data_IF_535735178389
#
_entry.id   IF_535735178389
#
_cell.length_a   1.000
_cell.length_b   1.000
_cell.length_c   1.000
_cell.angle_alpha   90.00
_cell.angle_beta   90.00
_cell.angle_gamma   90.00
#
_symmetry.space_group_name_H-M   'P 1'
#
loop_
_entity.id
_entity.type
_entity.pdbx_description
1 polymer ?
#
# COMPACT_ATOMS: atom_id res chain seq x y z
N UNK A 1 41.29 -0.90 8.96
CA UNK A 1 39.42 -1.17 9.40
C UNK A 1 39.18 -1.91 9.18
N UNK A 2 38.56 -2.84 10.51
CA UNK A 2 37.74 -4.13 10.51
C UNK A 2 36.23 -3.71 10.02
N UNK A 3 35.71 -4.69 8.77
CA UNK A 3 34.65 -4.21 8.25
C UNK A 3 33.73 -4.61 9.23
N UNK A 4 32.95 -4.59 10.03
CA UNK A 4 31.74 -4.86 10.50
C UNK A 4 31.17 -5.54 9.50
N UNK A 5 30.41 -6.85 10.48
CA UNK A 5 29.73 -8.23 8.68
C UNK A 5 28.23 -7.06 8.76
N UNK A 6 27.86 -6.58 8.21
CA UNK A 6 26.32 -6.33 7.84
C UNK A 6 25.76 -7.26 7.70
N UNK A 7 24.33 -7.74 8.05
CA UNK A 7 23.98 -9.03 7.81
C UNK A 7 23.13 -9.40 6.48
N UNK A 8 23.49 -10.64 6.50
CA UNK A 8 23.14 -11.34 5.21
C UNK A 8 21.55 -10.94 4.53
N UNK A 9 21.50 -9.65 3.80
CA UNK A 9 20.18 -9.61 3.04
C UNK A 9 20.11 -10.62 1.69
N UNK A 10 18.67 -11.63 2.01
CA UNK A 10 18.14 -12.10 1.22
C UNK A 10 16.79 -11.66 0.14
N UNK A 11 16.46 -11.28 -0.58
CA UNK A 11 15.59 -11.52 -1.41
C UNK A 11 15.31 -12.88 -2.31
N UNK A 12 13.64 -12.53 -2.66
CA UNK A 12 12.60 -13.68 -3.59
C UNK A 12 13.09 -13.54 -4.76
N UNK A 13 14.33 -12.76 -5.34
CA UNK A 13 15.01 -13.28 -6.68
C UNK A 13 16.78 -14.38 -6.62
N UNK A 14 17.24 -14.71 -4.70
CA UNK A 14 17.94 -14.98 -5.28
C UNK A 14 17.87 -16.29 -5.59
N UNK A 15 17.33 -17.36 -5.57
CA UNK A 15 16.93 -18.45 -6.13
C UNK A 15 17.47 -18.97 -7.77
N UNK A 16 17.20 -17.60 -8.79
CA UNK A 16 17.31 -17.86 -9.76
C UNK A 16 18.29 -16.69 -10.55
N UNK A 17 18.67 -15.82 -9.68
CA UNK A 17 19.34 -14.69 -10.33
C UNK A 17 20.45 -14.41 -9.62
N UNK A 18 21.76 -15.42 -9.95
CA UNK A 18 22.90 -14.73 -9.37
C UNK A 18 24.00 -13.81 -10.69
N UNK A 19 22.98 -12.64 -10.63
CA UNK A 19 23.30 -11.87 -11.69
C UNK A 19 23.41 -10.46 -11.20
N UNK A 20 23.90 -9.28 -11.89
CA UNK A 20 24.18 -7.98 -11.23
C UNK A 20 23.08 -7.10 -10.37
N UNK A 21 22.08 -7.88 -11.23
CA UNK A 21 20.81 -7.17 -10.49
C UNK A 21 20.42 -7.38 -9.47
N UNK A 22 20.58 -8.88 -8.89
CA UNK A 22 20.35 -8.95 -7.40
C UNK A 22 21.50 -8.08 -6.30
N UNK A 23 22.89 -7.91 -6.73
CA UNK A 23 23.52 -7.12 -6.03
C UNK A 23 23.57 -6.05 -5.81
N UNK A 24 23.12 -5.19 -6.79
CA UNK A 24 22.76 -3.90 -6.86
C UNK A 24 21.49 -3.78 -5.93
N UNK A 25 20.70 -5.07 -5.40
CA UNK A 25 19.32 -4.59 -5.05
C UNK A 25 19.66 -5.13 -3.39
N UNK A 26 20.40 -5.95 -3.21
CA UNK A 26 21.30 -5.62 -1.72
C UNK A 26 21.74 -4.58 -1.04
N UNK A 27 23.02 -4.17 -2.27
CA UNK A 27 23.44 -3.11 -1.92
C UNK A 27 22.64 -1.83 -1.42
N UNK A 28 21.47 -1.73 -2.60
CA UNK A 28 20.62 -0.91 -2.21
C UNK A 28 19.88 -0.46 -1.14
N UNK A 29 19.35 -2.04 -0.22
CA UNK A 29 18.25 -1.86 0.62
C UNK A 29 19.71 -1.92 1.74
N UNK A 30 21.19 -1.85 2.02
CA UNK A 30 21.98 -2.37 3.02
C UNK A 30 22.40 -0.67 2.92
N UNK A 31 22.17 0.00 1.85
CA UNK A 31 22.87 1.19 1.99
C UNK A 31 21.61 2.36 2.87
N UNK A 32 20.57 1.88 2.17
CA UNK A 32 18.98 2.17 2.98
C UNK A 32 18.89 2.32 4.33
N UNK A 33 19.20 0.70 4.76
CA UNK A 33 19.15 0.65 6.43
C UNK A 33 20.69 1.19 6.84
N UNK A 34 21.57 1.67 5.77
CA UNK A 34 22.66 2.15 7.15
C UNK A 34 22.56 3.95 7.04
N UNK A 35 21.65 4.64 6.30
CA UNK A 35 21.02 5.88 6.05
C UNK A 35 20.50 5.59 7.40
N UNK A 36 19.12 4.98 7.82
CA UNK A 36 17.80 5.03 8.51
C UNK A 36 18.12 4.69 9.68
N UNK A 37 18.95 3.54 10.56
CA UNK A 37 19.31 2.80 11.30
C UNK A 37 20.21 3.95 12.09
N UNK A 38 20.38 3.31 13.43
CA UNK A 38 20.99 4.56 14.07
C UNK A 38 22.68 3.95 13.84
N UNK A 39 23.90 4.72 13.94
CA UNK A 39 24.85 4.80 13.42
C UNK A 39 25.40 3.56 14.57
N UNK A 40 26.08 2.27 13.90
CA UNK A 40 27.19 1.55 14.33
C UNK A 40 25.81 0.18 14.46
N UNK A 41 24.63 0.50 14.15
CA UNK A 41 23.30 -0.32 14.29
C UNK A 41 24.20 -1.64 13.66
N UNK A 42 24.60 -2.25 13.23
CA UNK A 42 25.23 -3.93 12.56
C UNK A 42 26.82 -3.71 13.08
N UNK A 43 27.90 -3.32 13.77
CA UNK A 43 28.30 -3.08 13.94
C UNK A 43 29.47 -4.86 14.70
N UNK A 44 28.87 -5.06 15.57
CA UNK A 44 29.03 -6.16 16.38
C UNK A 44 28.94 -7.51 15.70
N UNK A 45 29.93 -8.49 15.95
CA UNK A 45 29.83 -10.08 15.11
C UNK A 45 28.79 -10.70 15.65
N UNK A 46 27.81 -10.88 14.23
CA UNK A 46 27.01 -11.55 14.61
C UNK A 46 26.82 -13.02 14.74
N UNK A 47 27.74 -13.70 15.23
CA UNK A 47 27.74 -15.03 15.82
C UNK A 47 27.57 -15.12 17.35
N UNK A 48 26.77 -14.39 17.54
CA UNK A 48 26.58 -14.91 19.62
C UNK A 48 24.60 -14.76 19.05
N UNK A 49 24.01 -15.89 19.37
CA UNK A 49 22.92 -15.97 19.42
C UNK A 49 22.13 -14.81 20.24
N UNK A 50 21.92 -14.75 21.46
CA UNK A 50 21.38 -13.53 22.65
C UNK A 50 21.84 -12.70 21.67
N UNK A 51 22.79 -11.79 21.51
CA UNK A 51 23.16 -10.43 20.79
C UNK A 51 22.13 -10.31 19.42
N UNK A 52 21.57 -11.49 18.46
CA UNK A 52 21.14 -11.42 17.63
C UNK A 52 19.34 -11.68 17.80
N UNK A 53 19.19 -12.08 18.67
CA UNK A 53 17.87 -12.05 19.34
C UNK A 53 17.40 -10.67 19.98
N UNK A 54 18.88 -9.79 20.33
CA UNK A 54 18.28 -8.69 20.62
C UNK A 54 18.68 -7.24 19.51
N UNK A 55 19.26 -7.69 18.37
CA UNK A 55 19.09 -6.76 17.46
C UNK A 55 17.73 -6.86 16.32
N UNK A 56 17.23 -8.22 16.47
CA UNK A 56 16.12 -8.26 15.99
C UNK A 56 14.96 -7.84 16.73
N UNK A 57 14.89 -7.37 18.31
CA UNK A 57 14.05 -7.13 19.31
C UNK A 57 13.66 -5.17 19.04
N UNK A 58 14.91 -4.61 19.04
CA UNK A 58 15.11 -3.34 18.95
C UNK A 58 15.07 -3.50 17.14
N UNK A 59 14.86 -3.83 16.32
CA UNK A 59 14.34 -3.20 14.98
C UNK A 59 12.84 -3.66 15.08
N UNK A 60 12.42 -4.74 15.60
CA UNK A 60 10.74 -4.95 15.77
C UNK A 60 10.40 -3.72 16.46
N UNK A 61 10.75 -3.04 17.56
CA UNK A 61 10.47 -2.18 18.22
C UNK A 61 10.60 -0.43 17.75
N UNK A 62 11.24 -0.62 16.24
CA UNK A 62 11.39 0.73 15.71
C UNK A 62 10.65 0.64 14.46
N UNK A 63 9.77 -0.70 14.27
CA UNK A 63 8.81 -0.88 13.42
C UNK A 63 7.72 -0.29 13.86
N UNK A 64 6.56 0.69 12.51
CA UNK A 64 7.14 1.19 11.25
C UNK A 64 8.09 2.09 11.65
N UNK A 65 9.11 2.38 11.18
CA UNK A 65 9.68 3.55 10.92
C UNK A 65 9.41 4.02 9.63
N UNK A 66 9.00 5.72 9.74
CA UNK A 66 9.24 6.15 8.71
C UNK A 66 9.94 7.85 9.01
N UNK A 67 10.72 8.51 8.47
CA UNK A 67 11.72 9.52 8.61
C UNK A 67 12.02 10.04 7.78
N UNK A 68 12.29 11.09 7.49
CA UNK A 68 12.86 12.07 6.44
C UNK A 68 14.23 13.08 6.47
N UNK A 69 14.80 13.05 5.80
CA UNK A 69 16.20 13.30 5.84
C UNK A 69 16.25 14.53 4.53
N UNK A 70 16.62 15.47 5.12
CA UNK A 70 17.04 16.53 3.99
C UNK A 70 17.84 16.43 2.96
N UNK A 71 18.42 16.07 1.83
CA UNK A 71 19.47 16.13 0.66
C UNK A 71 20.40 17.05 1.20
N UNK A 72 22.07 16.87 1.46
CA UNK A 72 22.48 17.56 1.84
C UNK A 72 23.11 18.63 0.72
N UNK A 73 23.00 18.00 -0.09
CA UNK A 73 23.53 18.86 -1.82
C UNK A 73 22.30 19.74 -2.33
N UNK A 74 21.20 19.28 -2.09
CA UNK A 74 20.24 20.20 -2.61
C UNK A 74 18.84 20.48 -1.59
N UNK A 75 19.14 21.55 -1.12
CA UNK A 75 18.06 22.02 0.35
C UNK A 75 16.55 21.61 -0.29
N UNK A 76 16.25 21.88 -1.57
CA UNK A 76 14.79 21.38 -2.45
C UNK A 76 14.70 20.06 -2.64
N UNK A 77 15.51 19.27 -2.55
CA UNK A 77 15.02 17.78 -2.33
C UNK A 77 15.23 17.26 -0.90
N UNK A 78 13.96 16.33 -0.74
CA UNK A 78 14.02 16.16 0.66
C UNK A 78 13.16 14.64 0.21
N UNK A 79 14.26 13.61 1.20
CA UNK A 79 13.71 11.99 0.58
C UNK A 79 12.99 11.66 2.06
N UNK A 80 12.46 10.71 1.71
CA UNK A 80 11.54 10.22 2.65
C UNK A 80 11.52 8.49 2.82
N UNK A 81 12.16 8.38 3.93
CA UNK A 81 12.08 6.48 3.97
C UNK A 81 11.05 5.67 4.55
N UNK A 82 10.84 4.71 4.59
CA UNK A 82 9.99 3.42 5.43
C UNK A 82 10.42 2.42 5.47
N UNK A 83 10.95 2.12 6.98
CA UNK A 83 10.81 0.60 6.78
C UNK A 83 9.93 0.01 7.83
N UNK A 84 9.49 -1.17 6.88
CA UNK A 84 8.23 -1.60 8.26
C UNK A 84 8.11 -3.78 7.99
N UNK A 85 7.38 -4.01 8.36
CA UNK A 85 7.02 -5.63 8.16
C UNK A 85 6.34 -5.55 6.82
N UNK A 86 6.79 -7.03 5.42
CA UNK A 86 6.29 -6.93 4.67
C UNK A 86 4.51 -7.06 4.63
N UNK A 87 3.68 -5.62 3.87
CA UNK A 87 3.08 -5.70 3.71
C UNK A 87 2.56 -5.48 1.92
N UNK A 88 1.48 -6.20 1.62
CA UNK A 88 1.02 -6.02 0.36
C UNK A 88 0.70 -4.80 -0.12
N UNK A 89 0.81 -4.16 -0.58
CA UNK A 89 0.79 -1.88 -1.02
C UNK A 89 1.11 -1.26 -0.02
N UNK A 90 2.04 -1.94 0.98
CA UNK A 90 2.76 -0.91 1.46
C UNK A 90 3.34 0.50 1.34
N UNK A 91 4.29 0.22 0.26
CA UNK A 91 5.04 1.30 -0.44
C UNK A 91 4.25 2.47 -1.44
N UNK A 92 3.04 1.47 -1.84
CA UNK A 92 2.42 2.41 -2.21
C UNK A 92 1.54 3.53 -1.46
N UNK A 93 1.01 2.88 -0.80
CA UNK A 93 0.41 4.04 0.08
C UNK A 93 1.16 5.01 1.11
N UNK A 94 2.06 4.54 1.32
CA UNK A 94 3.28 5.42 1.68
C UNK A 94 3.63 6.50 0.50
N UNK A 95 3.92 6.25 -0.83
CA UNK A 95 4.05 6.88 -1.96
C UNK A 95 2.73 7.82 -2.27
N UNK A 96 1.51 7.17 -2.12
CA UNK A 96 0.59 8.34 -2.22
C UNK A 96 0.46 9.59 -0.74
N UNK A 97 0.84 8.90 0.82
CA UNK A 97 1.11 9.79 1.11
C UNK A 97 2.07 11.18 1.36
N UNK A 98 2.98 10.82 0.33
CA UNK A 98 4.12 11.90 0.69
C UNK A 98 3.39 12.96 -1.11
N UNK A 99 3.19 12.18 -1.96
CA UNK A 99 2.83 12.66 -3.50
C UNK A 99 1.77 13.33 -3.49
N UNK A 100 0.72 13.08 -3.08
CA UNK A 100 -0.51 13.61 -2.95
C UNK A 100 -1.10 14.36 -1.74
N UNK A 101 -0.50 14.00 -0.53
CA UNK A 101 -1.54 14.99 0.43
C UNK A 101 -0.04 14.99 1.59
N UNK A 102 1.41 15.65 1.14
CA UNK A 102 2.17 16.04 1.85
C UNK A 102 1.61 17.67 1.97
N UNK A 103 1.26 18.22 0.77
CA UNK A 103 0.88 19.42 0.22
C UNK A 103 -0.84 19.47 -0.16
N UNK A 104 -1.52 19.91 0.82
CA UNK A 104 -3.14 19.76 0.30
C UNK A 104 -3.49 20.21 -0.80
N UNK A 105 -3.97 19.75 -2.36
CA UNK A 105 -3.97 19.80 -3.39
C UNK A 105 -2.95 20.09 -4.02
N UNK A 106 -1.77 19.90 -4.01
CA UNK A 106 -0.95 19.36 -4.88
C UNK A 106 -0.44 18.31 -4.96
N UNK A 107 0.06 17.88 -6.20
CA UNK A 107 0.94 16.92 -6.55
C UNK A 107 2.18 17.20 -6.38
N UNK A 108 3.22 16.61 -5.62
CA UNK A 108 4.53 16.56 -5.61
C UNK A 108 5.46 16.66 -6.32
N UNK A 109 6.52 16.68 -6.89
CA UNK A 109 7.28 16.20 -8.07
C UNK A 109 8.22 14.91 -7.65
N UNK A 110 7.39 13.86 -7.85
CA UNK A 110 8.61 12.79 -7.42
C UNK A 110 9.81 12.05 -7.89
N UNK A 111 11.17 12.64 -8.27
CA UNK A 111 12.56 12.76 -8.82
C UNK A 111 12.83 11.03 -9.36
N UNK A 112 12.65 10.44 -8.16
CA UNK A 112 13.05 9.23 -7.41
C UNK A 112 12.18 8.16 -6.67
N UNK A 113 11.96 6.95 -6.65
CA UNK A 113 11.58 5.89 -6.50
C UNK A 113 12.01 4.70 -5.89
N UNK A 114 12.38 3.91 -4.72
CA UNK A 114 12.44 3.09 -5.13
C UNK A 114 11.33 2.13 -3.40
N UNK A 115 11.54 0.89 -3.98
CA UNK A 115 10.49 0.22 -2.80
C UNK A 115 11.70 -1.36 -2.99
N UNK A 116 11.77 -2.03 -1.75
CA UNK A 116 12.14 -3.29 -2.30
C UNK A 116 11.51 -4.46 -0.66
N UNK A 117 11.61 -5.24 -1.09
CA UNK A 117 11.19 -6.64 -0.18
C UNK A 117 12.24 -7.43 -0.14
N UNK A 118 12.61 -7.42 1.51
CA UNK A 118 14.11 -8.22 1.83
C UNK A 118 13.52 -9.42 3.27
N UNK A 119 14.49 -10.15 3.64
CA UNK A 119 14.80 -11.06 4.62
C UNK A 119 16.22 -10.49 4.89
N UNK A 120 16.41 -10.36 6.42
CA UNK A 120 17.44 -10.63 7.39
C UNK A 120 17.67 -12.10 7.36
N UNK A 121 18.62 -12.84 7.07
CA UNK A 121 18.90 -14.36 6.81
C UNK A 121 18.92 -14.44 8.62
N UNK A 122 19.41 -13.80 9.18
CA UNK A 122 20.05 -14.10 10.51
C UNK A 122 18.90 -14.03 11.71
N UNK A 123 17.83 -12.92 11.41
CA UNK A 123 16.59 -13.23 11.73
C UNK A 123 15.32 -14.22 11.58
N UNK A 124 15.28 -14.63 10.88
CA UNK A 124 14.42 -15.76 10.32
C UNK A 124 14.08 -15.28 8.99
N UNK A 125 12.77 -16.00 9.25
CA UNK A 125 12.02 -15.52 7.27
C UNK A 125 10.90 -14.69 7.44
N UNK A 126 11.38 -13.89 9.09
CA UNK A 126 10.29 -12.71 8.43
C UNK A 126 10.68 -11.69 7.18
N UNK A 127 9.36 -11.14 6.46
CA UNK A 127 10.13 -10.27 5.61
C UNK A 127 9.66 -8.79 5.87
N UNK A 128 10.17 -7.98 5.33
CA UNK A 128 10.98 -6.60 5.58
C UNK A 128 10.26 -6.25 4.10
N UNK A 129 10.22 -4.45 4.16
CA UNK A 129 9.81 -3.43 3.31
C UNK A 129 10.47 -2.42 3.64
N UNK A 130 11.73 -2.00 2.72
CA UNK A 130 11.89 -1.00 3.01
C UNK A 130 11.63 0.05 1.25
N UNK A 131 11.46 1.16 1.24
CA UNK A 131 11.29 2.62 0.01
C UNK A 131 11.69 3.66 0.73
N UNK A 132 12.34 4.25 -0.43
CA UNK A 132 12.99 5.60 -0.52
C UNK A 132 12.45 6.34 -1.81
N UNK A 133 11.55 7.83 -1.52
CA UNK A 133 10.87 8.48 -2.34
C UNK A 133 11.88 9.82 -2.05
N UNK A 134 11.96 10.24 -3.18
CA UNK A 134 12.62 11.67 -3.35
C UNK A 134 11.59 12.73 -4.07
N UNK A 135 11.60 13.84 -3.69
CA UNK A 135 10.98 14.51 -4.26
C UNK A 135 11.47 15.86 -3.96
N UNK A 136 11.33 16.96 -5.62
CA UNK A 136 11.69 18.36 -5.52
C UNK A 136 10.47 19.07 -5.45
N UNK A 137 10.91 19.98 -4.91
CA UNK A 137 10.25 21.11 -4.63
C UNK A 137 10.49 21.85 -5.42
N UNK A 138 9.84 22.53 -6.43
CA UNK A 138 9.86 23.63 -7.54
C UNK A 138 9.94 25.15 -6.45
N UNK A 139 8.92 24.95 -5.77
CA UNK A 139 8.22 26.12 -4.98
C UNK A 139 8.87 26.42 -3.81
N UNK A 140 9.67 27.53 -3.50
CA UNK A 140 10.11 27.24 -1.73
C UNK A 140 9.24 27.92 -0.92
N UNK A 141 8.14 28.37 -1.54
CA UNK A 141 7.01 28.78 -0.89
C UNK A 141 6.30 27.15 0.33
N UNK A 142 6.11 26.46 -0.79
CA UNK A 142 5.87 25.37 0.13
C UNK A 142 6.32 24.20 1.04
N UNK A 143 8.35 24.83 1.00
CA UNK A 143 8.95 24.14 2.23
C UNK A 143 8.38 24.65 3.46
N UNK A 144 7.71 25.58 4.07
CA UNK A 144 7.09 25.72 5.29
C UNK A 144 6.00 24.60 5.41
N UNK A 145 4.99 24.80 4.17
CA UNK A 145 3.87 23.73 4.42
C UNK A 145 4.18 22.33 4.92
N UNK A 146 5.20 21.84 3.71
CA UNK A 146 5.80 20.76 3.89
C UNK A 146 5.95 20.42 4.93
N UNK A 147 7.17 20.94 6.03
CA UNK A 147 7.71 20.71 7.22
C UNK A 147 6.05 20.89 8.08
N UNK A 148 5.49 21.93 8.49
CA UNK A 148 4.03 21.56 9.26
C UNK A 148 3.53 20.60 9.18
N UNK A 149 3.24 20.11 7.44
CA UNK A 149 2.14 18.70 7.44
C UNK A 149 3.18 17.60 7.41
N UNK A 150 4.40 17.23 7.51
CA UNK A 150 5.37 16.27 8.21
C UNK A 150 4.80 15.59 9.18
N UNK A 151 4.69 16.03 10.35
CA UNK A 151 4.22 15.51 11.84
C UNK A 151 3.25 14.47 11.94
N UNK A 152 1.87 15.18 11.10
CA UNK A 152 1.01 14.10 10.67
C UNK A 152 0.78 13.23 9.80
N UNK A 153 1.65 13.49 8.49
CA UNK A 153 1.98 12.53 7.24
C UNK A 153 2.37 11.22 7.93
N UNK A 154 3.68 11.14 8.55
CA UNK A 154 4.22 10.58 8.96
C UNK A 154 3.71 9.50 10.16
N UNK A 155 2.90 9.85 10.83
CA UNK A 155 1.84 9.37 11.94
C UNK A 155 0.71 8.75 11.26
N UNK A 156 0.13 9.33 10.27
CA UNK A 156 -0.42 8.67 9.31
C UNK A 156 -0.09 7.84 8.24
N UNK A 157 1.45 7.51 7.86
CA UNK A 157 1.87 6.90 7.11
C UNK A 157 2.57 5.57 8.08
N UNK A 158 2.75 5.91 9.14
CA UNK A 158 2.89 4.65 10.14
C UNK A 158 1.90 3.61 10.40
N UNK A 159 0.36 4.34 10.85
CA UNK A 159 -0.83 3.48 10.72
C UNK A 159 -1.27 3.03 10.04
N UNK A 160 -0.83 3.48 8.85
CA UNK A 160 -1.13 2.74 7.20
C UNK A 160 -0.21 1.62 6.55
N UNK A 161 1.07 1.77 7.20
CA UNK A 161 1.77 1.11 6.51
C UNK A 161 1.74 -0.46 7.37
N UNK A 162 1.69 -0.37 9.03
CA UNK A 162 1.14 -1.42 10.02
C UNK A 162 -0.18 -2.26 9.77
N UNK A 163 -1.21 -1.12 9.29
CA UNK A 163 -2.39 -1.68 9.08
C UNK A 163 -3.44 -1.53 7.86
N UNK A 164 -3.73 -2.51 7.17
CA UNK A 164 -4.09 -2.05 5.59
C UNK A 164 -5.73 -1.76 5.98
N UNK A 165 -6.22 -1.78 7.31
CA UNK A 165 -7.24 -1.09 7.86
C UNK A 165 -7.37 0.62 7.84
N UNK A 166 -6.17 1.10 8.42
CA UNK A 166 -6.08 2.38 8.78
C UNK A 166 -5.90 2.68 7.46
N UNK A 167 -4.74 2.11 6.83
CA UNK A 167 -4.67 2.92 5.39
C UNK A 167 -5.58 3.14 4.51
N UNK A 168 -6.55 1.56 4.62
CA UNK A 168 -7.97 2.11 3.59
C UNK A 168 -9.12 3.40 4.58
N UNK A 169 -9.14 3.51 5.72
CA UNK A 169 -9.66 4.72 6.42
C UNK A 169 -8.93 6.20 5.99
N UNK A 170 -7.23 5.96 5.89
CA UNK A 170 -6.96 7.36 5.73
C UNK A 170 -7.41 7.61 4.27
N UNK A 171 -7.38 6.53 3.16
CA UNK A 171 -7.50 6.92 1.83
C UNK A 171 -9.00 7.22 1.50
N UNK A 172 -9.77 6.33 2.52
CA UNK A 172 -11.53 6.88 2.21
C UNK A 172 -11.48 8.56 3.12
N UNK A 173 -10.92 9.18 3.61
CA UNK A 173 -11.35 10.02 4.34
C UNK A 173 -10.40 11.16 3.61
N UNK A 174 -9.53 10.84 3.25
CA UNK A 174 -8.41 12.23 2.32
C UNK A 174 -8.77 11.87 0.70
N UNK A 175 -9.52 11.44 0.14
CA UNK A 175 -10.63 10.92 -0.95
C UNK A 175 -9.74 10.20 -2.02
N UNK A 176 -10.11 8.73 -2.76
CA UNK A 176 -9.80 8.45 -3.55
C UNK A 176 -9.75 9.05 -4.90
N UNK A 177 -8.90 8.40 -5.45
CA UNK A 177 -8.64 8.96 -6.89
C UNK A 177 -9.56 7.81 -7.66
N UNK A 178 -9.94 8.35 -8.63
CA UNK A 178 -11.02 7.73 -9.84
C UNK A 178 -11.25 6.12 -9.64
N UNK A 179 -9.63 6.02 -9.82
CA UNK A 179 -8.45 4.81 -10.60
C UNK A 179 -8.62 3.67 -8.50
N UNK A 180 -8.32 4.27 -7.78
CA UNK A 180 -8.00 3.78 -6.51
C UNK A 180 -9.26 3.82 -6.26
N UNK A 181 -10.66 4.37 -6.60
CA UNK A 181 -11.70 3.44 -5.88
C UNK A 181 -12.23 2.61 -6.96
N UNK A 182 -11.96 2.47 -7.89
CA UNK A 182 -12.38 1.33 -9.02
C UNK A 182 -11.13 0.15 -8.75
N UNK A 183 -10.20 0.05 -8.01
CA UNK A 183 -9.33 -0.82 -7.12
C UNK A 183 -10.20 -1.29 -6.23
N UNK A 184 -10.45 -0.45 -5.30
CA UNK A 184 -10.77 -0.75 -4.01
C UNK A 184 -12.56 -1.60 -4.21
N UNK A 185 -13.47 -1.11 -5.05
CA UNK A 185 -14.25 -2.08 -5.44
C UNK A 185 -13.83 -3.04 -5.69
N UNK A 186 -13.06 -3.13 -7.27
CA UNK A 186 -12.80 -5.04 -7.12
C UNK A 186 -12.37 -5.52 -5.87
N UNK A 187 -11.14 -5.15 -4.78
CA UNK A 187 -11.07 -5.94 -3.86
C UNK A 187 -12.09 -6.18 -2.92
N UNK A 188 -12.88 -5.26 -3.03
CA UNK A 188 -14.34 -6.09 -2.30
C UNK A 188 -15.28 -7.06 -2.81
N UNK A 189 -15.41 -6.91 -4.30
CA UNK A 189 -15.54 -7.76 -4.96
C UNK A 189 -14.99 -9.13 -4.99
N UNK A 190 -13.82 -9.21 -5.02
CA UNK A 190 -13.39 -10.13 -5.09
C UNK A 190 -13.09 -11.47 -3.31
N UNK A 191 -13.13 -10.22 -2.45
CA UNK A 191 -13.28 -10.43 -1.11
C UNK A 191 -14.69 -11.08 -0.89
N UNK A 192 -16.09 -10.80 -1.82
CA UNK A 192 -17.25 -11.81 -1.89
C UNK A 192 -17.25 -12.63 -2.35
N UNK A 193 -16.72 -12.81 -4.02
CA UNK A 193 -16.38 -14.29 -4.45
C UNK A 193 -15.62 -15.55 -3.60
N UNK A 194 -15.13 -15.09 -2.67
CA UNK A 194 -14.01 -15.79 -1.69
C UNK A 194 -14.50 -16.02 -0.87
N UNK A 195 -15.46 -15.21 0.30
CA UNK A 195 -16.29 -15.24 1.00
C UNK A 195 -17.69 -15.97 1.04
N UNK A 196 -18.16 -15.73 0.37
CA UNK A 196 -19.56 -15.99 -0.41
C UNK A 196 -20.04 -16.51 -1.66
N UNK A 197 -18.72 -17.72 -1.84
CA UNK A 197 -18.70 -18.61 -3.30
C UNK A 197 -20.19 -18.72 -3.98
N UNK A 198 -20.86 -19.29 -2.61
CA UNK A 198 -21.99 -19.60 -3.09
C UNK A 198 -23.32 -18.53 -3.66
N UNK A 199 -22.91 -17.23 -3.22
CA UNK A 199 -23.67 -16.08 -3.96
C UNK A 199 -23.37 -15.99 -4.73
N UNK A 200 -21.77 -15.39 -5.01
CA UNK A 200 -21.11 -14.69 -5.74
C UNK A 200 -20.00 -15.34 -6.70
N UNK A 201 -19.81 -15.64 -7.83
CA UNK A 201 -18.87 -15.69 -8.91
C UNK A 201 -18.21 -14.92 -9.51
N UNK A 202 -16.96 -15.07 -10.34
CA UNK A 202 -16.49 -14.29 -10.77
C UNK A 202 -16.64 -13.29 -12.10
N UNK A 203 -18.20 -13.75 -12.45
CA UNK A 203 -19.28 -12.98 -13.05
C UNK A 203 -19.78 -11.44 -12.77
N UNK A 204 -19.22 -11.53 -11.14
CA UNK A 204 -19.19 -9.92 -10.29
C UNK A 204 -18.54 -8.91 -10.80
N UNK A 205 -17.63 -9.99 -11.08
CA UNK A 205 -16.52 -8.75 -11.95
C UNK A 205 -17.20 -7.74 -13.33
N UNK A 206 -17.60 -8.83 -14.33
CA UNK A 206 -18.49 -8.14 -15.12
C UNK A 206 -19.59 -7.28 -15.15
N UNK A 207 -20.27 -7.34 -13.62
CA UNK A 207 -21.68 -6.21 -13.38
C UNK A 207 -21.01 -5.27 -12.83
N UNK A 208 -19.48 -5.39 -11.97
CA UNK A 208 -18.52 -4.33 -11.58
C UNK A 208 -18.46 -3.56 -12.76
N UNK A 209 -17.88 -3.72 -13.56
CA UNK A 209 -17.64 -2.94 -15.00
C UNK A 209 -18.45 -2.66 -15.55
N UNK A 210 -19.80 -2.75 -15.68
CA UNK A 210 -20.76 -2.60 -16.90
C UNK A 210 -21.63 -0.94 -15.92
N UNK A 211 -21.08 -1.28 -14.54
CA UNK A 211 -21.85 0.21 -13.14
C UNK A 211 -20.73 0.92 -13.82
N UNK A 212 -19.98 1.19 -13.20
CA UNK A 212 -18.81 1.74 -13.44
C UNK A 212 -18.57 2.50 -14.39
N UNK A 213 -18.96 1.62 -16.18
CA UNK A 213 -19.00 2.42 -17.56
C UNK A 213 -20.43 2.93 -17.22
N UNK A 214 -21.31 2.10 -16.91
CA UNK A 214 -22.67 2.90 -17.39
C UNK A 214 -23.23 4.16 -17.07
N UNK A 215 -22.69 4.58 -15.34
CA UNK A 215 -23.33 5.48 -14.40
C UNK A 215 -22.17 6.66 -14.39
N UNK A 216 -22.74 8.08 -14.21
CA UNK A 216 -22.12 9.26 -14.61
C UNK A 216 -21.44 9.40 -13.61
N UNK A 217 -20.13 10.00 -13.91
CA UNK A 217 -18.85 10.56 -12.94
C UNK A 217 -19.38 10.89 -11.67
N UNK A 218 -20.76 12.40 -11.41
CA UNK A 218 -21.16 12.37 -10.53
C UNK A 218 -22.17 11.49 -9.44
N UNK A 219 -22.53 10.64 -10.08
CA UNK A 219 -23.16 9.64 -9.86
C UNK A 219 -21.86 8.34 -8.73
N UNK A 220 -20.96 8.30 -9.24
CA UNK A 220 -20.30 7.51 -8.60
C UNK A 220 -19.37 8.62 -7.48
N UNK A 221 -18.65 9.61 -7.92
CA UNK A 221 -18.32 10.50 -7.17
C UNK A 221 -19.07 10.92 -5.47
N UNK A 222 -20.21 10.88 -5.26
CA UNK A 222 -21.39 11.24 -4.42
C UNK A 222 -21.34 10.24 -3.35
N UNK A 223 -21.26 8.96 -3.84
CA UNK A 223 -21.06 7.47 -3.42
C UNK A 223 -19.36 7.12 -2.75
N UNK A 224 -19.74 7.16 -1.32
CA UNK A 224 -18.50 6.09 -1.28
C UNK A 224 -18.18 4.52 -1.57
N UNK A 225 -16.65 3.62 -1.87
CA UNK A 225 -16.52 2.44 -2.45
C UNK A 225 -17.60 1.63 -2.39
N UNK A 226 -17.88 1.57 -0.42
CA UNK A 226 -19.05 0.23 -0.16
C UNK A 226 -20.01 0.11 -0.43
N UNK A 227 -20.59 1.64 -0.47
CA UNK A 227 -22.01 1.94 -1.34
C UNK A 227 -22.10 1.16 -2.69
N UNK A 228 -20.84 1.86 -3.77
CA UNK A 228 -20.94 1.40 -4.94
C UNK A 228 -20.41 -0.28 -4.82
N UNK A 229 -19.82 -0.90 -4.17
CA UNK A 229 -19.95 -1.97 -4.34
C UNK A 229 -21.34 -2.47 -3.63
N UNK A 230 -21.98 -2.39 -2.63
CA UNK A 230 -23.06 -2.64 -2.30
C UNK A 230 -24.04 -2.77 -4.01
N UNK A 231 -23.76 -1.84 -4.45
CA UNK A 231 -24.99 -1.09 -5.43
C UNK A 231 -24.58 -2.48 -6.73
N UNK A 232 -23.48 -2.96 -6.36
CA UNK A 232 -23.17 -3.67 -7.78
C UNK A 232 -23.37 -5.22 -7.42
N UNK A 233 -23.22 -5.39 -6.05
CA UNK A 233 -23.48 -6.79 -5.22
C UNK A 233 -24.92 -6.75 -5.61
N UNK A 234 -25.96 -5.89 -5.36
CA UNK A 234 -27.17 -6.09 -5.59
C UNK A 234 -27.62 -6.46 -6.59
N UNK A 235 -27.47 -5.37 -7.32
CA UNK A 235 -27.18 -5.92 -9.24
C UNK A 235 -27.19 -7.10 -9.44
N UNK A 236 -25.70 -7.43 -9.26
CA UNK A 236 -25.33 -8.96 -9.93
C UNK A 236 -26.34 -9.82 -9.16
N UNK A 237 -26.55 -10.07 -7.71
CA UNK A 237 -27.40 -11.36 -7.43
C UNK A 237 -29.01 -11.09 -7.51
N UNK A 238 -29.71 -9.71 -8.20
CA UNK A 238 -31.04 -9.62 -8.91
C UNK A 238 -31.08 -10.27 -10.27
N UNK A 239 -29.77 -9.55 -10.52
CA UNK A 239 -29.88 -10.18 -12.54
C UNK A 239 -29.60 -11.43 -12.75
N UNK A 240 -28.77 -12.82 -11.52
CA UNK A 240 -28.60 -13.73 -11.37
C UNK A 240 -29.65 -14.66 -11.37
N UNK A 241 -30.48 -13.83 -10.33
CA UNK A 241 -31.91 -15.01 -9.62
C UNK A 241 -33.08 -14.24 -10.71
N UNK A 242 -32.82 -13.55 -11.52
CA UNK A 242 -34.05 -13.17 -12.50
C UNK A 242 -33.74 -13.91 -13.78
N UNK A 243 -32.33 -14.47 -14.00
CA UNK A 243 -31.85 -15.15 -15.24
C UNK A 243 -32.23 -16.91 -14.85
N UNK A 244 -32.00 -17.15 -13.20
CA UNK A 244 -32.65 -18.29 -13.05
C UNK A 244 -34.29 -18.89 -13.15
N UNK A 245 -34.76 -18.02 -12.62
CA UNK A 245 -36.17 -17.79 -13.00
C UNK A 245 -36.69 -17.97 -14.34
N UNK A 246 -36.40 -17.40 -14.77
CA UNK A 246 -36.43 -16.86 -16.57
C UNK A 246 -35.73 -18.34 -17.13
N UNK A 247 -34.83 -18.98 -16.64
CA UNK A 247 -34.46 -20.40 -17.32
C UNK A 247 -35.55 -21.51 -16.68
N UNK A 248 -35.81 -21.62 -15.16
CA UNK A 248 -36.48 -22.46 -15.02
C UNK A 248 -38.16 -22.27 -14.86
N UNK A 249 -38.43 -21.17 -15.28
CA UNK A 249 -40.17 -21.11 -15.60
C UNK A 249 -40.15 -19.80 -17.11
N UNK A 250 -40.00 -20.67 -18.22
CA UNK A 250 -39.69 -19.74 -19.08
C UNK A 250 -40.84 -19.24 -19.58
N UNK A 251 -42.61 -19.85 -19.41
CA UNK A 251 -43.73 -19.61 -20.04
C UNK A 251 -44.41 -18.65 -18.49
N UNK A 252 -44.19 -17.75 -17.76
CA UNK A 252 -44.36 -17.47 -16.45
C UNK A 252 -44.01 -16.11 -16.47
N UNK A 253 -44.58 -15.27 -16.10
CA UNK A 253 -44.33 -13.49 -15.88
C UNK A 253 -43.72 -13.67 -14.86
N UNK A 254 -42.96 -13.18 -14.79
CA UNK A 254 -41.70 -12.77 -13.22
C UNK A 254 -41.51 -11.51 -13.05
N UNK A 255 -41.86 -10.95 -11.85
CA UNK A 255 -42.16 -10.24 -11.07
C UNK A 255 -41.71 -9.77 -9.75
N UNK A 256 -39.79 -9.06 -9.69
CA UNK A 256 -38.81 -9.27 -8.79
C UNK A 256 -39.07 -7.77 -8.99
N UNK A 257 -39.20 -7.35 -7.51
CA UNK A 257 -38.79 -6.17 -6.85
C UNK A 257 -37.66 -5.78 -6.44
N UNK A 258 -36.66 -4.84 -6.93
CA UNK A 258 -35.73 -4.72 -6.13
C UNK A 258 -36.12 -3.29 -5.13
N UNK A 259 -35.80 -3.85 -3.61
CA UNK A 259 -36.10 -2.61 -2.52
C UNK A 259 -34.43 -2.14 -2.17
N UNK A 260 -34.69 -0.78 -2.25
CA UNK A 260 -33.47 -0.51 -2.28
C UNK A 260 -33.54 0.40 -0.88
N UNK A 261 -33.40 -0.10 0.46
CA UNK A 261 -33.79 0.76 1.42
C UNK A 261 -31.96 1.64 1.74
N UNK A 262 -32.68 2.60 1.30
CA UNK A 262 -31.71 3.96 1.69
C UNK A 262 -31.13 4.65 2.72
N UNK A 263 -30.55 4.52 3.86
CA UNK A 263 -30.11 4.83 5.00
C UNK A 263 -29.93 6.92 4.74
#
# INVERSE_FOLDING_TARGET
MTHGTFPTIVTDFDDDVAGQSGLLYRQAVANTLRKILPPNFFQDPVDDSELLADLKEQICDMLPLVITIPCDHNPRNLSFFMLGKYRTNAFKFFFEMISHWLVPGKRLDVIFFYAADFKIKEFGSQCYTVSEIIISVDDEADLPEIHCNLPIIEMEAKLGIESAFYARRILEIKGLSPDEKTVSIQENMAYLVRRLPKYFSNDIFTEMQHILVLCSDEFKKIRDTRHLSRIISFQYLFRKNLLTYVKELPDKRHLMVKLFNIP
#
